data_IF_529790380825
#
_entry.id   IF_529790380825
#
_cell.length_a   1.000
_cell.length_b   1.000
_cell.length_c   1.000
_cell.angle_alpha   90.00
_cell.angle_beta   90.00
_cell.angle_gamma   90.00
#
_symmetry.space_group_name_H-M   'P 1'
#
loop_
_entity.id
_entity.type
_entity.pdbx_description
1 polymer ?
#
# COMPACT_ATOMS: atom_id res chain seq x y z
N UNK A 1 -19.34 3.84 -10.02
CA UNK A 1 -19.10 3.81 -8.95
C UNK A 1 -19.30 2.98 -7.46
N UNK A 2 -19.63 1.83 -7.45
CA UNK A 2 -20.30 1.63 -6.97
C UNK A 2 -18.78 1.64 -5.29
N UNK A 3 -19.29 2.07 -3.82
CA UNK A 3 -19.24 2.38 -2.88
C UNK A 3 -17.19 1.76 -2.28
N UNK A 4 -17.70 0.87 -2.94
CA UNK A 4 -16.45 -0.48 -2.78
C UNK A 4 -15.36 -0.27 -3.64
N UNK A 5 -15.77 -0.06 -4.68
CA UNK A 5 -14.52 0.11 -6.07
C UNK A 5 -13.78 1.56 -5.44
N UNK A 6 -15.32 2.45 -4.92
CA UNK A 6 -13.72 3.25 -4.72
C UNK A 6 -13.47 3.22 -3.26
N UNK A 7 -13.54 2.42 -2.42
CA UNK A 7 -12.82 1.99 -1.21
C UNK A 7 -11.21 0.96 -1.75
N UNK A 8 -11.83 0.62 -2.49
CA UNK A 8 -10.78 -0.47 -3.30
C UNK A 8 -9.71 0.62 -3.25
N UNK A 9 -10.23 1.64 -4.65
CA UNK A 9 -8.90 2.39 -5.02
C UNK A 9 -8.50 3.53 -4.13
N UNK A 10 -9.33 3.50 -3.08
CA UNK A 10 -8.66 4.71 -2.48
C UNK A 10 -7.61 4.29 -1.17
N UNK A 11 -8.09 2.82 -0.56
CA UNK A 11 -7.28 2.02 0.27
C UNK A 11 -5.49 1.90 -1.06
N UNK A 12 -5.72 1.48 -2.25
CA UNK A 12 -4.37 1.32 -3.10
C UNK A 12 -3.74 2.43 -3.16
N UNK A 13 -4.31 4.04 -3.39
CA UNK A 13 -3.59 5.28 -3.32
C UNK A 13 -3.10 5.29 -2.04
N UNK A 14 -3.97 5.17 -0.75
CA UNK A 14 -2.98 4.99 0.84
C UNK A 14 -1.77 4.51 0.54
N UNK A 15 -2.39 3.18 0.69
CA UNK A 15 -1.05 1.86 0.80
C UNK A 15 0.26 1.99 -0.40
N UNK A 16 -0.17 2.75 -1.56
CA UNK A 16 1.20 2.97 -2.51
C UNK A 16 1.98 4.51 -1.63
N UNK A 17 1.31 5.41 -1.49
CA UNK A 17 1.68 6.70 -0.56
C UNK A 17 2.75 6.36 0.66
N UNK A 18 2.52 5.35 1.59
CA UNK A 18 2.81 4.90 2.89
C UNK A 18 3.94 4.11 2.65
N UNK A 19 3.82 3.44 1.48
CA UNK A 19 5.38 2.18 0.75
C UNK A 19 6.01 3.56 0.40
N UNK A 20 5.62 4.23 -0.36
CA UNK A 20 6.61 5.29 -0.47
C UNK A 20 7.62 6.12 0.56
N UNK A 21 7.19 6.54 1.22
CA UNK A 21 7.43 7.26 2.29
C UNK A 21 8.04 6.67 3.45
N UNK A 22 7.86 5.43 3.51
CA UNK A 22 8.64 4.68 4.76
C UNK A 22 9.90 4.00 3.78
N UNK A 23 9.82 3.96 2.08
CA UNK A 23 10.91 3.73 1.53
C UNK A 23 11.97 5.13 1.47
N UNK A 24 11.14 5.71 1.44
CA UNK A 24 12.26 7.11 0.81
C UNK A 24 12.83 8.07 1.72
N UNK A 25 12.06 8.11 2.95
CA UNK A 25 12.07 9.10 4.22
C UNK A 25 12.32 7.60 5.69
N UNK A 26 11.36 7.32 6.29
CA UNK A 26 11.49 6.60 7.19
C UNK A 26 12.94 5.40 7.29
N UNK A 27 13.31 5.02 6.20
CA UNK A 27 13.69 3.93 6.71
C UNK A 27 15.55 4.85 6.98
N UNK A 28 15.46 5.91 6.19
CA UNK A 28 16.27 6.71 6.37
C UNK A 28 17.03 7.42 7.97
N UNK A 29 15.47 7.90 8.26
CA UNK A 29 15.30 8.56 10.04
C UNK A 29 15.41 8.08 10.80
N UNK A 30 15.60 6.69 10.50
CA UNK A 30 15.88 5.48 11.72
C UNK A 30 16.74 5.10 11.73
N UNK A 31 18.34 4.79 10.67
CA UNK A 31 19.17 4.16 10.35
C UNK A 31 19.42 4.41 12.29
N UNK A 32 19.41 5.36 13.08
CA UNK A 32 20.10 5.38 14.06
C UNK A 32 19.26 4.75 15.30
N UNK A 33 18.29 4.40 15.44
CA UNK A 33 17.35 3.26 15.69
C UNK A 33 16.82 2.06 14.77
N UNK A 34 17.94 1.07 15.89
CA UNK A 34 17.34 -0.34 15.41
C UNK A 34 16.42 -0.89 15.00
N UNK A 35 15.46 -0.79 16.57
CA UNK A 35 14.47 -1.31 16.80
C UNK A 35 13.01 -0.74 15.82
N UNK A 36 13.33 1.46 15.58
CA UNK A 36 12.43 1.58 14.53
C UNK A 36 12.76 1.64 13.31
N UNK A 37 14.06 0.89 12.92
CA UNK A 37 14.59 1.02 11.60
C UNK A 37 13.49 -0.50 11.24
N UNK A 38 13.51 -1.68 12.03
CA UNK A 38 13.48 -3.32 11.88
C UNK A 38 11.46 -3.06 11.87
N UNK A 39 10.86 -1.75 12.59
CA UNK A 39 9.27 -1.86 12.35
C UNK A 39 9.15 -1.37 11.23
N UNK A 40 9.62 -0.20 10.91
CA UNK A 40 9.27 0.44 9.49
C UNK A 40 9.94 -0.60 8.32
N UNK A 41 11.15 -1.61 8.28
CA UNK A 41 10.85 -2.47 7.48
C UNK A 41 10.03 -3.54 7.26
N UNK A 42 9.51 -4.41 8.40
CA UNK A 42 8.46 -5.24 8.69
C UNK A 42 6.89 -4.19 8.14
N UNK A 43 6.69 -3.53 8.42
CA UNK A 43 5.70 -2.48 8.00
C UNK A 43 5.75 -2.66 6.30
N UNK A 44 6.56 -1.85 5.74
CA UNK A 44 7.07 -1.82 4.44
C UNK A 44 6.40 -2.81 3.55
N UNK A 45 7.07 -4.33 4.01
CA UNK A 45 7.09 -5.63 3.83
C UNK A 45 5.23 -5.51 3.80
N UNK A 46 4.93 -5.45 4.92
CA UNK A 46 3.22 -5.70 5.39
C UNK A 46 2.27 -4.98 3.84
N UNK A 47 2.89 -3.83 4.05
CA UNK A 47 2.10 -2.39 2.92
C UNK A 47 2.58 -2.91 1.32
N UNK A 48 3.17 -3.56 0.95
CA UNK A 48 3.99 -4.25 -0.08
C UNK A 48 3.18 -5.24 -0.82
N UNK A 49 2.73 -6.08 0.21
CA UNK A 49 1.91 -7.08 0.58
C UNK A 49 0.03 -6.62 0.12
N UNK A 50 -0.21 -5.89 0.70
CA UNK A 50 -1.52 -5.07 0.90
C UNK A 50 -1.56 -4.40 -0.68
N UNK A 51 -0.99 -3.99 -0.93
CA UNK A 51 -0.78 -3.18 -2.71
C UNK A 51 -0.50 -4.34 -3.71
N UNK A 52 0.33 -4.88 -3.45
CA UNK A 52 -0.26 -6.36 -4.73
C UNK A 52 -1.74 -7.07 -4.30
N UNK A 53 -2.07 -7.08 -3.28
CA UNK A 53 -3.30 -7.25 -3.02
C UNK A 53 -4.75 -6.79 -3.78
N UNK A 54 -4.58 -5.52 -3.36
CA UNK A 54 -5.31 -3.96 -3.83
C UNK A 54 -5.49 -3.91 -5.63
N UNK A 55 -3.81 -4.19 -6.30
CA UNK A 55 -3.75 -4.26 -7.47
C UNK A 55 -4.52 -5.39 -8.10
N UNK A 56 -4.47 -6.39 -7.75
CA UNK A 56 -5.00 -7.82 -8.35
C UNK A 56 -6.47 -7.38 -8.40
N UNK A 57 -7.10 -6.80 -7.27
CA UNK A 57 -8.30 -6.92 -7.22
C UNK A 57 -9.00 -5.36 -8.15
N UNK A 58 -8.37 -4.71 -8.07
CA UNK A 58 -8.50 -3.27 -9.05
C UNK A 58 -8.46 -3.46 -10.57
N UNK A 59 -7.43 -4.62 -11.15
CA UNK A 59 -7.57 -5.22 -11.78
C UNK A 59 -7.85 -6.04 -12.34
N UNK A 60 -8.80 -6.91 -11.74
CA UNK A 60 -9.97 -7.98 -11.49
C UNK A 60 -11.26 -7.51 -11.87
N UNK A 61 -11.83 -6.25 -11.19
CA UNK A 61 -12.56 -5.39 -11.55
C UNK A 61 -12.83 -4.42 -12.50
N UNK A 62 -11.43 -4.03 -13.37
CA UNK A 62 -11.49 -3.84 -15.07
C UNK A 62 -11.84 -4.89 -15.99
N UNK A 63 -11.18 -5.92 -15.36
CA UNK A 63 -11.52 -6.86 -16.35
C UNK A 63 -12.96 -7.31 -16.85
N UNK A 64 -13.84 -7.50 -15.56
CA UNK A 64 -15.06 -7.94 -15.14
C UNK A 64 -16.14 -6.65 -15.23
N UNK A 65 -15.68 -5.51 -16.01
CA UNK A 65 -16.33 -4.17 -16.22
C UNK A 65 -17.19 -4.27 -14.73
N UNK A 66 -16.77 -4.43 -13.58
CA UNK A 66 -17.73 -4.14 -12.68
C UNK A 66 -17.22 -2.84 -11.83
N UNK A 67 -16.68 -2.13 -12.72
CA UNK A 67 -16.16 -0.28 -12.29
C UNK A 67 -17.52 0.49 -12.14
N UNK A 68 -18.59 0.25 -12.19
CA UNK A 68 -19.73 1.11 -13.12
C UNK A 68 -20.45 1.39 -11.44
#
# INVERSE_FOLDING_TARGET
>A
MKNHNYDIVKMLFASLDDSYRIEKYYMEDSKACAHCHEIFAKMKKDIDGHVAMLQEEVARHAKENSFN
#
